data_IF_886012759150
#
_entry.id   IF_886012759150
#
_cell.length_a   1.000
_cell.length_b   1.000
_cell.length_c   1.000
_cell.angle_alpha   90.00
_cell.angle_beta   90.00
_cell.angle_gamma   90.00
#
_symmetry.space_group_name_H-M   'P 1'
#
loop_
_entity.id
_entity.type
_entity.pdbx_description
1 polymer ?
#
# COMPACT_ATOMS: atom_id res chain seq x y z
N UNK A 1 11.92 -16.97 8.11
CA UNK A 1 10.43 -16.07 7.64
C UNK A 1 10.01 -17.44 6.72
N UNK A 2 8.41 -17.26 7.30
CA UNK A 2 7.23 -17.98 6.68
C UNK A 2 6.83 -17.11 5.92
N UNK A 3 6.83 -17.32 4.45
CA UNK A 3 6.34 -16.28 3.33
C UNK A 3 4.94 -16.29 3.29
N UNK A 4 4.54 -17.62 2.78
CA UNK A 4 3.37 -18.01 2.90
C UNK A 4 2.20 -17.60 3.99
N UNK A 5 2.45 -17.56 5.46
CA UNK A 5 2.30 -16.85 6.73
C UNK A 5 1.82 -15.40 6.61
N UNK A 6 3.43 -14.86 6.30
CA UNK A 6 3.22 -13.28 5.74
C UNK A 6 2.14 -12.72 5.20
N UNK A 7 2.14 -13.32 3.77
CA UNK A 7 1.01 -13.20 2.60
C UNK A 7 -0.06 -13.60 3.08
N UNK A 8 -0.81 -14.15 3.52
CA UNK A 8 -2.11 -14.60 4.77
C UNK A 8 -2.40 -13.31 5.28
N UNK A 9 -0.99 -13.08 6.53
CA UNK A 9 -1.84 -11.63 7.30
C UNK A 9 -1.92 -10.55 6.52
N UNK A 10 -1.08 -10.42 5.53
CA UNK A 10 -1.04 -9.07 4.91
C UNK A 10 -2.52 -9.29 4.03
N UNK A 11 -2.78 -10.41 3.20
CA UNK A 11 -4.16 -9.85 2.68
C UNK A 11 -5.41 -10.13 3.46
N UNK A 12 -5.63 -10.81 4.72
CA UNK A 12 -6.41 -10.81 5.97
C UNK A 12 -6.25 -9.12 6.40
N UNK A 13 -5.67 -8.93 6.07
CA UNK A 13 -5.16 -7.29 7.03
C UNK A 13 -5.21 -5.83 6.52
N UNK A 14 -5.04 -6.19 5.34
CA UNK A 14 -4.70 -4.68 4.42
C UNK A 14 -6.00 -5.05 2.86
N UNK A 15 -6.09 -3.92 2.46
CA UNK A 15 -6.30 -3.40 1.06
C UNK A 15 -5.61 -2.77 0.49
N UNK A 16 -5.12 -2.89 -0.79
CA UNK A 16 -4.96 -1.96 -1.43
C UNK A 16 -5.44 -1.11 -2.61
N UNK A 17 -5.51 0.33 -2.28
CA UNK A 17 -5.89 1.10 -2.34
C UNK A 17 -4.92 2.29 -3.88
N UNK A 18 -5.94 2.53 -4.65
CA UNK A 18 -5.50 3.34 -5.61
C UNK A 18 -5.95 4.50 -4.87
N UNK A 19 -4.75 5.73 -5.83
CA UNK A 19 -5.40 7.49 -5.58
C UNK A 19 -5.74 8.02 -6.59
N UNK A 20 -6.83 8.56 -6.32
CA UNK A 20 -7.48 9.38 -7.99
C UNK A 20 -8.65 8.06 -8.40
N UNK A 21 -8.95 8.82 -9.66
CA UNK A 21 -9.91 8.25 -10.46
C UNK A 21 -10.37 6.67 -10.67
N UNK A 22 -11.13 6.10 -11.01
CA UNK A 22 -11.31 4.78 -11.31
C UNK A 22 -11.69 4.68 -12.52
N UNK A 23 -12.01 5.84 -13.17
CA UNK A 23 -12.53 5.32 -14.86
C UNK A 23 -11.68 6.53 -15.59
N UNK A 24 -10.58 6.28 -16.37
CA UNK A 24 -10.44 7.04 -17.39
C UNK A 24 -10.67 7.13 -18.82
N UNK A 25 -11.06 8.30 -19.40
CA UNK A 25 -11.44 8.11 -20.90
C UNK A 25 -11.76 9.60 -21.15
N UNK A 26 -12.06 10.06 -22.45
CA UNK A 26 -12.38 11.32 -22.78
C UNK A 26 -13.67 11.67 -21.59
N UNK A 27 -14.33 13.05 -21.13
CA UNK A 27 -15.19 12.98 -19.95
C UNK A 27 -16.54 12.92 -20.73
N UNK A 28 -16.80 13.08 -21.92
CA UNK A 28 -17.98 12.49 -22.12
C UNK A 28 -18.30 11.09 -22.21
N UNK A 29 -17.39 10.14 -22.14
CA UNK A 29 -17.54 8.82 -22.01
C UNK A 29 -17.70 8.18 -20.50
N UNK A 30 -16.33 8.96 -19.82
CA UNK A 30 -16.30 8.94 -18.46
C UNK A 30 -18.07 9.07 -18.01
N UNK A 31 -18.56 10.46 -18.10
CA UNK A 31 -19.76 11.05 -17.64
C UNK A 31 -21.06 9.94 -18.29
N UNK A 32 -20.94 9.78 -19.48
CA UNK A 32 -21.99 8.63 -20.05
C UNK A 32 -21.88 7.35 -18.96
N UNK A 33 -21.08 6.66 -18.83
CA UNK A 33 -20.94 5.91 -17.70
C UNK A 33 -21.00 5.76 -16.51
N UNK A 34 -20.83 6.65 -15.81
CA UNK A 34 -21.33 7.24 -14.79
C UNK A 34 -22.57 6.99 -14.64
N UNK A 35 -23.59 7.65 -15.88
CA UNK A 35 -24.81 7.53 -15.96
C UNK A 35 -25.82 6.13 -16.25
N UNK A 36 -24.54 4.97 -16.70
CA UNK A 36 -25.02 3.91 -16.99
C UNK A 36 -25.77 3.99 -18.58
N UNK A 37 -25.19 4.55 -19.50
CA UNK A 37 -25.65 4.98 -20.74
C UNK A 37 -25.17 3.65 -21.16
N UNK A 38 -26.45 2.84 -22.11
CA UNK A 38 -25.99 1.37 -22.76
C UNK A 38 -24.81 1.34 -23.70
N UNK A 39 -23.92 0.39 -24.01
CA UNK A 39 -23.08 0.44 -24.58
C UNK A 39 -22.54 0.64 -25.99
N UNK A 40 -23.78 0.69 -26.90
CA UNK A 40 -24.02 0.48 -28.03
C UNK A 40 -24.78 2.69 -28.31
N UNK A 41 -24.57 3.13 -27.59
CA UNK A 41 -25.18 4.37 -27.31
C UNK A 41 -23.41 5.41 -26.49
N UNK A 42 -22.66 4.71 -26.24
CA UNK A 42 -21.74 5.54 -26.02
C UNK A 42 -20.67 5.67 -26.94
N UNK A 43 -19.82 7.44 -26.83
CA UNK A 43 -19.27 7.58 -28.15
C UNK A 43 -18.18 7.19 -28.08
N UNK A 44 -17.72 6.85 -29.52
CA UNK A 44 -16.33 5.91 -29.98
C UNK A 44 -15.13 6.32 -28.33
N UNK A 45 -14.53 5.53 -27.96
CA UNK A 45 -13.18 5.85 -27.27
C UNK A 45 -12.63 4.54 -26.51
N UNK A 46 -11.66 4.65 -25.64
CA UNK A 46 -11.02 3.69 -25.02
C UNK A 46 -11.49 3.76 -23.13
N UNK A 47 -12.14 3.42 -22.69
CA UNK A 47 -12.21 3.14 -21.23
C UNK A 47 -11.39 2.45 -20.66
N UNK A 48 -10.43 2.95 -19.41
CA UNK A 48 -9.51 1.84 -18.61
C UNK A 48 -10.31 2.07 -17.10
N UNK A 49 -10.53 0.57 -16.55
CA UNK A 49 -11.40 0.26 -15.54
C UNK A 49 -10.21 -0.41 -14.51
N UNK A 50 -9.89 0.42 -13.93
CA UNK A 50 -9.03 -0.33 -12.86
C UNK A 50 -9.26 -0.80 -12.01
N UNK A 51 -8.61 -1.98 -11.70
CA UNK A 51 -9.07 -3.30 -10.80
C UNK A 51 -8.80 -2.98 -9.51
N UNK A 52 -8.41 -1.84 -9.05
CA UNK A 52 -8.17 -1.59 -7.07
C UNK A 52 -9.28 -0.32 -7.18
N UNK A 53 -9.85 -0.66 -5.33
CA UNK A 53 -10.94 -0.02 -5.36
C UNK A 53 -10.15 1.70 -4.80
N UNK A 54 -10.90 3.07 -5.21
CA UNK A 54 -10.38 4.55 -5.08
C UNK A 54 -10.26 4.34 -3.64
N UNK A 55 -9.06 4.71 -3.30
CA UNK A 55 -9.03 5.53 -1.75
C UNK A 55 -10.27 6.21 -0.85
N UNK A 56 -11.12 6.88 -1.52
CA UNK A 56 -12.53 7.75 -1.18
C UNK A 56 -13.32 6.98 -1.67
N UNK A 57 -13.67 5.48 -1.47
CA UNK A 57 -14.64 4.88 -1.17
C UNK A 57 -14.35 3.55 -0.88
N UNK A 58 -12.77 3.63 0.53
CA UNK A 58 -12.72 2.25 0.83
C UNK A 58 -13.24 2.77 2.38
N UNK A 59 -13.69 1.35 2.97
CA UNK A 59 -14.30 1.35 3.67
C UNK A 59 -13.80 2.65 5.41
N UNK A 60 -15.42 3.20 5.79
CA UNK A 60 -14.36 4.12 6.93
C UNK A 60 -13.62 3.67 8.16
N UNK A 61 -13.58 2.29 8.62
CA UNK A 61 -13.28 1.43 9.45
C UNK A 61 -11.58 1.16 9.36
N UNK A 62 -11.05 1.40 7.85
CA UNK A 62 -9.70 1.56 7.32
C UNK A 62 -9.05 2.43 8.01
N UNK A 63 -7.76 1.74 8.20
CA UNK A 63 -7.04 3.01 8.74
C UNK A 63 -6.32 3.40 7.62
N UNK A 64 -6.25 4.27 6.88
CA UNK A 64 -5.48 4.48 5.37
C UNK A 64 -4.11 5.27 5.66
N UNK A 65 -3.19 4.43 5.22
CA UNK A 65 -1.54 5.29 5.07
C UNK A 65 -1.16 4.85 3.43
N UNK A 66 -1.05 6.62 3.28
CA UNK A 66 -0.83 6.52 2.19
C UNK A 66 0.72 6.97 1.97
N UNK A 67 1.20 5.75 0.71
CA UNK A 67 2.73 5.42 1.04
C UNK A 67 3.20 6.24 -0.96
N UNK A 68 3.14 7.21 -0.84
CA UNK A 68 3.02 8.05 -2.24
C UNK A 68 2.25 7.57 -3.90
N UNK A 69 2.44 6.38 -4.10
CA UNK A 69 2.34 5.49 -5.21
C UNK A 69 0.63 4.98 -4.71
N UNK A 70 0.23 4.69 -4.01
CA UNK A 70 -0.87 3.94 -3.69
C UNK A 70 -1.19 4.61 -2.06
N UNK A 71 -2.51 3.88 -1.62
CA UNK A 71 -2.72 4.02 -0.23
C UNK A 71 -3.38 2.52 0.28
N UNK A 72 -2.53 2.06 1.57
CA UNK A 72 -3.17 1.07 1.78
C UNK A 72 -4.08 1.44 2.68
N UNK A 73 -5.39 0.49 2.95
CA UNK A 73 -6.16 0.24 3.94
C UNK A 73 -5.86 -0.83 4.86
N UNK A 74 -5.68 -0.72 6.30
CA UNK A 74 -5.54 -1.29 7.60
C UNK A 74 -6.82 -1.58 8.35
N UNK A 75 -6.71 -2.66 8.20
CA UNK A 75 -8.36 -3.36 9.35
C UNK A 75 -7.30 -3.40 10.51
N UNK A 76 -7.34 -2.25 11.19
CA UNK A 76 -6.70 -2.31 12.57
C UNK A 76 -7.05 -3.21 13.89
N UNK A 77 -8.60 -3.52 14.10
CA UNK A 77 -8.84 -4.71 14.61
C UNK A 77 -8.45 -5.76 14.12
N UNK A 78 -8.70 -6.24 13.13
CA UNK A 78 -7.90 -7.86 12.57
C UNK A 78 -6.52 -7.86 12.64
N UNK A 79 -5.89 -6.73 12.30
CA UNK A 79 -4.13 -6.83 12.45
C UNK A 79 -3.98 -6.63 13.95
N UNK A 80 -4.43 -6.23 14.89
CA UNK A 80 -4.20 -6.49 16.59
C UNK A 80 -4.39 -7.86 16.87
N UNK A 81 -5.16 -8.94 15.75
CA UNK A 81 -5.22 -10.27 16.50
C UNK A 81 -4.23 -11.32 15.61
N UNK A 82 -3.56 -10.64 14.47
CA UNK A 82 -2.08 -10.75 14.34
C UNK A 82 -0.52 -10.53 14.56
N UNK A 83 -0.56 -9.52 15.27
CA UNK A 83 0.62 -8.92 15.71
C UNK A 83 1.48 -9.29 16.14
N UNK A 84 1.37 -10.37 17.42
CA UNK A 84 2.29 -11.37 17.98
C UNK A 84 2.66 -12.28 17.21
N UNK A 85 1.64 -12.62 15.87
CA UNK A 85 2.16 -13.65 14.78
C UNK A 85 3.22 -13.04 13.90
N UNK A 86 3.12 -11.90 13.41
CA UNK A 86 3.65 -10.99 12.82
C UNK A 86 5.33 -10.94 13.03
N UNK A 87 4.81 -10.19 14.40
CA UNK A 87 6.43 -10.21 15.28
C UNK A 87 7.37 -11.41 15.42
N UNK A 88 6.80 -12.52 15.18
CA UNK A 88 7.37 -13.81 15.31
C UNK A 88 8.04 -13.93 13.89
N UNK A 89 7.36 -14.07 13.30
CA UNK A 89 7.81 -13.91 11.49
C UNK A 89 8.78 -12.91 10.98
N UNK A 90 8.79 -11.63 11.70
CA UNK A 90 9.83 -10.34 11.85
C UNK A 90 10.56 -10.77 12.27
N UNK A 91 10.95 -11.88 13.35
CA UNK A 91 11.88 -12.00 14.44
C UNK A 91 12.85 -12.68 13.28
N UNK A 92 12.44 -14.01 12.65
CA UNK A 92 12.81 -14.64 11.34
C UNK A 92 12.97 -14.23 9.84
N UNK A 93 13.33 -12.37 10.20
CA UNK A 93 13.44 -11.73 8.87
C UNK A 93 15.27 -11.82 8.38
N UNK A 94 15.17 -12.73 6.90
CA UNK A 94 16.64 -12.99 6.39
C UNK A 94 17.81 -12.50 6.79
N UNK A 95 17.43 -11.14 6.99
CA UNK A 95 18.45 -10.23 7.52
C UNK A 95 17.94 -8.89 8.63
N UNK A 96 18.28 -9.75 9.80
CA UNK A 96 17.58 -8.81 10.95
C UNK A 96 18.24 -6.93 11.15
N UNK A 97 19.40 -7.42 10.82
CA UNK A 97 20.59 -6.18 10.99
C UNK A 97 19.79 -4.61 10.33
N UNK A 98 19.47 -5.58 8.40
CA UNK A 98 18.80 -4.61 7.52
C UNK A 98 17.60 -4.05 7.60
N UNK A 99 16.54 -5.14 8.30
CA UNK A 99 15.50 -4.71 8.66
C UNK A 99 15.35 -3.43 10.10
N UNK A 100 16.20 -3.81 11.10
CA UNK A 100 16.66 -3.33 11.79
C UNK A 100 17.03 -1.46 11.29
N UNK A 101 17.75 -1.60 10.62
CA UNK A 101 18.50 -0.20 9.73
C UNK A 101 17.04 1.00 9.35
N UNK A 102 16.27 -0.04 8.85
CA UNK A 102 14.92 0.79 8.41
C UNK A 102 15.46 0.88 6.67
N UNK A 103 14.78 0.07 5.61
CA UNK A 103 15.45 -0.08 4.76
C UNK A 103 14.39 0.20 3.93
N UNK A 104 14.60 0.73 2.95
CA UNK A 104 13.09 1.01 1.72
C UNK A 104 12.51 -0.05 1.70
N UNK A 105 11.12 0.30 0.93
CA UNK A 105 9.55 -1.19 -0.15
C UNK A 105 10.61 -1.59 -0.75
N UNK A 106 11.70 -1.03 -1.42
CA UNK A 106 12.37 -1.89 -2.88
C UNK A 106 13.53 -3.07 -2.03
N UNK A 107 14.41 -2.84 -0.88
CA UNK A 107 14.99 -3.63 -0.14
C UNK A 107 14.24 -4.59 0.42
N UNK A 108 12.94 -4.53 0.86
CA UNK A 108 12.30 -5.46 1.58
C UNK A 108 11.64 -6.20 0.44
N UNK A 109 10.98 -5.67 -0.59
CA UNK A 109 10.20 -6.10 -1.37
C UNK A 109 11.20 -7.20 -2.25
N UNK A 110 12.48 -6.67 -2.46
CA UNK A 110 13.30 -8.12 -3.18
C UNK A 110 13.86 -8.76 -2.21
N UNK A 111 13.39 -9.15 -0.77
CA UNK A 111 13.46 -10.32 0.39
C UNK A 111 12.58 -11.06 0.41
N UNK A 112 11.02 -9.87 -0.23
CA UNK A 112 9.77 -10.66 0.26
C UNK A 112 9.38 -11.38 -1.28
N UNK A 113 10.04 -10.74 -2.67
CA UNK A 113 9.47 -11.41 -3.38
C UNK A 113 8.73 -10.22 -4.53
N UNK A 114 8.09 -9.35 -3.77
CA UNK A 114 6.54 -8.51 -4.12
C UNK A 114 6.77 -7.08 -3.32
N UNK A 115 7.06 -6.24 -4.02
CA UNK A 115 7.11 -4.48 -3.50
C UNK A 115 5.49 -4.21 -2.93
N UNK A 116 4.42 -4.46 -3.80
CA UNK A 116 3.21 -4.49 -3.07
C UNK A 116 2.93 -4.95 -1.88
N UNK A 117 3.83 -6.43 -1.61
CA UNK A 117 3.05 -6.98 -0.12
C UNK A 117 3.94 -6.27 0.91
N UNK A 118 5.59 -5.66 0.30
CA UNK A 118 6.01 -4.23 0.80
C UNK A 118 5.60 -3.10 1.46
N UNK A 119 4.93 -2.60 0.87
CA UNK A 119 3.94 -1.55 0.81
C UNK A 119 2.73 -1.80 2.05
N UNK A 120 2.33 -2.82 1.82
CA UNK A 120 1.24 -3.51 2.85
C UNK A 120 1.75 -3.73 4.13
N UNK A 121 3.26 -4.64 4.20
CA UNK A 121 3.55 -4.74 5.72
C UNK A 121 3.92 -3.61 6.25
N UNK A 122 4.75 -2.50 5.43
CA UNK A 122 4.73 -0.90 5.83
C UNK A 122 4.14 -0.03 6.81
N UNK A 123 2.29 -0.46 5.59
CA UNK A 123 1.34 0.14 6.52
C UNK A 123 0.86 -0.20 7.86
N UNK A 124 0.77 -1.75 7.43
CA UNK A 124 0.57 -2.49 8.85
C UNK A 124 1.30 -2.74 10.17
N UNK A 125 2.42 -2.60 10.03
CA UNK A 125 3.57 -2.25 11.03
C UNK A 125 3.39 -0.69 11.54
N UNK A 126 3.49 0.46 10.80
CA UNK A 126 2.48 1.53 11.11
C UNK A 126 1.40 1.39 12.28
N UNK A 127 0.54 0.61 11.74
CA UNK A 127 -0.64 0.87 12.48
C UNK A 127 -0.51 -0.07 13.78
N UNK A 128 0.21 -0.71 13.63
CA UNK A 128 0.92 -1.55 14.74
C UNK A 128 1.59 -0.66 15.94
N UNK A 129 2.20 -0.25 15.61
CA UNK A 129 3.05 0.37 16.59
C UNK A 129 4.46 0.08 16.53
N UNK A 130 4.91 -0.21 15.20
CA UNK A 130 5.94 -1.51 14.96
C UNK A 130 7.38 -0.19 14.76
N UNK A 131 6.65 0.57 13.49
CA UNK A 131 7.66 1.40 13.15
C UNK A 131 6.92 2.44 12.23
N UNK A 132 7.65 4.00 12.50
CA UNK A 132 7.00 4.47 11.56
C UNK A 132 7.13 4.25 10.04
N UNK A 133 6.89 5.20 8.79
CA UNK A 133 6.74 4.90 7.12
C UNK A 133 7.15 6.71 7.07
N UNK A 134 8.48 6.51 6.54
CA UNK A 134 9.05 7.91 5.88
C UNK A 134 8.60 7.53 4.59
N UNK A 135 8.08 9.15 3.68
CA UNK A 135 7.85 9.29 3.00
C UNK A 135 8.14 10.49 1.98
N UNK A 136 8.41 11.05 0.56
CA UNK A 136 8.59 12.22 0.41
C UNK A 136 8.11 13.51 0.69
N UNK A 137 6.47 12.90 0.85
CA UNK A 137 5.50 14.07 1.36
C UNK A 137 6.43 14.46 2.80
N UNK A 138 6.91 13.83 3.35
CA UNK A 138 7.52 14.45 5.00
C UNK A 138 8.36 15.51 4.99
N UNK A 139 9.32 15.47 3.18
CA UNK A 139 10.18 16.55 3.44
C UNK A 139 9.96 17.71 2.43
N UNK A 140 8.16 17.64 2.35
CA UNK A 140 7.38 18.84 1.10
C UNK A 140 7.85 18.63 -0.14
N UNK A 141 8.26 17.44 -0.38
CA UNK A 141 8.15 16.90 -1.96
C UNK A 141 6.56 16.76 -2.22
N UNK A 142 6.33 17.29 -3.30
CA UNK A 142 4.71 17.51 -4.13
C UNK A 142 4.83 16.34 -5.53
N UNK A 143 4.13 15.91 -5.89
CA UNK A 143 3.93 15.91 -7.65
C UNK A 143 4.47 15.11 -8.10
N UNK A 144 5.53 15.32 -9.40
CA UNK A 144 6.23 14.58 -9.85
C UNK A 144 7.51 14.33 -9.29
N UNK A 145 8.01 15.19 -8.47
CA UNK A 145 9.40 15.40 -7.27
C UNK A 145 8.87 14.11 -6.59
N UNK A 146 7.96 14.11 -5.91
CA UNK A 146 7.85 12.97 -4.91
C UNK A 146 7.78 11.83 -5.92
N UNK A 147 6.95 11.30 -6.55
CA UNK A 147 7.15 10.06 -7.55
C UNK A 147 8.52 9.77 -7.85
N UNK A 148 9.03 10.55 -8.02
CA UNK A 148 10.31 10.16 -8.24
C UNK A 148 11.19 9.44 -7.43
N UNK A 149 11.39 10.60 -6.63
CA UNK A 149 12.23 10.29 -4.93
C UNK A 149 11.35 8.62 -4.58
N UNK A 150 10.53 8.83 -4.57
CA UNK A 150 9.83 7.29 -4.64
C UNK A 150 10.22 6.07 -4.89
N UNK A 151 9.95 6.77 -6.24
CA UNK A 151 10.63 5.31 -7.40
C UNK A 151 11.86 5.29 -7.01
N UNK A 152 12.83 5.90 -6.36
CA UNK A 152 14.46 5.93 -6.09
C UNK A 152 14.42 4.94 -4.72
N UNK A 153 13.25 5.00 -4.43
CA UNK A 153 13.56 3.99 -2.98
C UNK A 153 13.58 4.99 -1.22
N UNK A 154 12.41 6.44 -1.54
CA UNK A 154 12.56 7.59 -0.61
C UNK A 154 11.29 6.67 0.33
N UNK A 155 10.63 6.03 -0.20
CA UNK A 155 9.62 4.99 0.89
C UNK A 155 10.49 3.73 1.65
N UNK A 156 10.14 4.48 3.32
CA UNK A 156 11.24 3.92 4.24
C UNK A 156 10.67 3.40 5.06
N UNK A 157 11.21 2.57 5.80
CA UNK A 157 10.23 2.52 7.71
C UNK A 157 11.69 3.21 8.56
N UNK A 158 11.13 3.21 9.62
CA UNK A 158 12.03 4.16 11.03
C UNK A 158 13.03 2.60 11.50
N UNK A 159 12.99 1.57 11.00
CA UNK A 159 13.61 0.11 11.33
C UNK A 159 12.67 -0.79 11.99
N UNK A 160 12.59 -1.92 12.57
CA UNK A 160 12.14 -2.54 13.04
C UNK A 160 13.30 -2.82 14.14
N UNK A 161 12.81 -2.95 15.91
CA UNK A 161 13.36 -3.39 16.54
C UNK A 161 12.70 -4.56 17.33
N UNK A 162 13.54 -5.45 17.21
CA UNK A 162 13.23 -6.99 17.71
C UNK A 162 12.45 -6.85 19.46
N UNK A 163 10.78 -7.04 19.29
CA UNK A 163 10.72 -7.48 20.62
C UNK A 163 10.94 -8.03 21.29
N UNK A 164 11.10 -7.54 22.76
CA UNK A 164 11.56 -8.51 24.05
C UNK A 164 10.81 -9.72 24.39
#
# INVERSE_FOLDING_TARGET
MDLNRLYKILNETTVQLRKGEVIHGTPELVDAIKEGVESDKLPGGVVTFDMMPPANDAPDDLVKVDLEFLVIGVNKVEAEKHKAELVNLLNEYPDPASLAGGPSYITVGAEIGDQGAAFQLFALGKVLGLWDVITPAMFGMKGEEATQAAGSGFIMMTGYRRAA
#
